data_IF_624755983765
#
_entry.id   IF_624755983765
#
_cell.length_a   1.000
_cell.length_b   1.000
_cell.length_c   1.000
_cell.angle_alpha   90.00
_cell.angle_beta   90.00
_cell.angle_gamma   90.00
#
_symmetry.space_group_name_H-M   'P 1'
#
loop_
_entity.id
_entity.type
_entity.pdbx_description
1 polymer ?
#
# COMPACT_ATOMS: atom_id res chain seq x y z
N UNK A 1 -43.51 25.75 -3.52
CA UNK A 1 -44.61 25.46 -3.94
C UNK A 1 -44.96 24.32 -3.28
N UNK A 2 -46.05 24.78 -2.05
CA UNK A 2 -46.40 23.29 -1.44
C UNK A 2 -46.77 22.24 -2.11
N UNK A 3 -46.27 21.03 -2.40
CA UNK A 3 -46.60 19.59 -2.69
C UNK A 3 -47.97 19.34 -1.73
N UNK A 4 -48.83 18.71 -2.09
CA UNK A 4 -50.07 18.25 -1.23
C UNK A 4 -49.62 17.00 -0.83
N UNK A 5 -50.02 16.59 0.86
CA UNK A 5 -49.17 15.08 0.80
C UNK A 5 -49.59 13.90 0.48
N UNK A 6 -50.93 14.18 -0.34
CA UNK A 6 -50.92 12.98 -1.53
C UNK A 6 -50.23 13.02 -2.67
N UNK A 7 -49.39 14.09 -3.01
CA UNK A 7 -48.70 13.84 -4.13
C UNK A 7 -47.43 13.70 -3.68
N UNK A 8 -47.03 14.13 -2.52
CA UNK A 8 -45.56 13.81 -1.70
C UNK A 8 -45.60 11.46 -1.42
N UNK A 9 -46.50 11.35 -1.20
CA UNK A 9 -46.93 9.78 -1.12
C UNK A 9 -46.82 8.95 -2.09
N UNK A 10 -46.93 9.84 -3.22
CA UNK A 10 -47.44 9.19 -5.08
C UNK A 10 -45.60 9.17 -5.09
N UNK A 11 -45.18 10.40 -4.70
CA UNK A 11 -43.61 10.69 -5.52
C UNK A 11 -42.77 9.66 -4.94
N UNK A 12 -43.21 9.42 -3.36
CA UNK A 12 -42.09 8.27 -2.63
C UNK A 12 -42.46 6.74 -2.87
N UNK A 13 -43.46 6.38 -3.36
CA UNK A 13 -44.09 5.41 -3.85
C UNK A 13 -43.40 5.21 -5.07
N UNK A 14 -43.43 6.07 -5.95
CA UNK A 14 -43.09 6.08 -7.45
C UNK A 14 -41.15 5.89 -7.44
N UNK A 15 -40.74 6.38 -6.42
CA UNK A 15 -39.38 6.09 -5.92
C UNK A 15 -38.93 5.05 -5.10
N UNK A 16 -40.34 4.47 -4.15
CA UNK A 16 -39.73 3.13 -4.08
C UNK A 16 -39.72 2.39 -4.75
N UNK A 17 -40.87 1.86 -5.93
CA UNK A 17 -40.77 1.37 -6.86
C UNK A 17 -39.69 0.99 -7.91
N UNK A 18 -39.05 2.60 -8.02
CA UNK A 18 -38.05 2.46 -9.12
C UNK A 18 -36.86 1.73 -8.47
N UNK A 19 -36.67 2.19 -7.34
CA UNK A 19 -35.50 1.58 -6.09
C UNK A 19 -35.70 0.10 -6.12
N UNK A 20 -36.66 -0.47 -6.05
CA UNK A 20 -36.90 -1.96 -6.05
C UNK A 20 -36.68 -2.15 -7.44
N UNK A 21 -36.77 -1.77 -8.23
CA UNK A 21 -36.75 -2.64 -9.64
C UNK A 21 -35.13 -2.57 -10.06
N UNK A 22 -34.49 -0.99 -10.16
CA UNK A 22 -33.25 -1.24 -10.16
C UNK A 22 -32.29 -2.62 -8.84
N UNK A 23 -32.71 -2.35 -7.96
CA UNK A 23 -32.23 -3.55 -6.81
C UNK A 23 -32.06 -4.93 -7.64
N UNK A 24 -33.33 -5.33 -7.89
CA UNK A 24 -33.85 -6.48 -8.96
C UNK A 24 -32.58 -7.10 -9.87
N UNK A 25 -33.00 -5.94 -10.76
CA UNK A 25 -32.21 -5.79 -11.88
C UNK A 25 -30.44 -6.14 -11.50
N UNK A 26 -29.63 -5.32 -10.18
CA UNK A 26 -28.51 -5.44 -9.83
C UNK A 26 -28.51 -6.94 -9.42
N UNK A 27 -29.34 -7.46 -8.88
CA UNK A 27 -29.32 -8.90 -8.57
C UNK A 27 -29.15 -9.99 -9.42
N UNK A 28 -29.83 -9.91 -10.43
CA UNK A 28 -30.10 -10.50 -11.80
C UNK A 28 -28.69 -10.79 -12.39
N UNK A 29 -27.78 -9.30 -12.17
CA UNK A 29 -26.71 -9.15 -12.84
C UNK A 29 -25.32 -9.50 -12.32
N UNK A 30 -25.85 -9.60 -11.05
CA UNK A 30 -24.56 -10.15 -9.71
C UNK A 30 -24.77 -11.61 -10.06
N UNK A 31 -25.91 -12.24 -9.98
CA UNK A 31 -26.16 -13.96 -10.10
C UNK A 31 -25.91 -14.18 -11.56
N UNK A 32 -26.00 -13.56 -12.38
CA UNK A 32 -25.09 -14.09 -14.14
C UNK A 32 -23.84 -13.92 -14.10
N UNK A 33 -23.24 -13.08 -13.55
CA UNK A 33 -21.68 -12.76 -13.84
C UNK A 33 -20.92 -13.80 -12.45
N UNK A 34 -22.05 -14.15 -11.58
CA UNK A 34 -21.55 -15.58 -10.33
C UNK A 34 -21.24 -16.75 -11.38
N UNK A 35 -22.69 -17.08 -11.85
CA UNK A 35 -22.99 -18.33 -13.06
C UNK A 35 -21.72 -18.14 -14.04
N UNK A 36 -21.73 -17.22 -14.82
CA UNK A 36 -20.49 -17.23 -15.83
C UNK A 36 -19.01 -17.17 -15.06
N UNK A 37 -18.83 -17.04 -13.80
CA UNK A 37 -17.60 -17.28 -13.41
C UNK A 37 -17.86 -18.74 -13.14
N UNK A 38 -18.60 -19.30 -12.58
CA UNK A 38 -18.58 -20.39 -12.27
C UNK A 38 -18.38 -21.27 -13.49
N UNK A 39 -19.02 -21.01 -14.27
CA UNK A 39 -19.23 -21.58 -15.73
C UNK A 39 -17.66 -21.67 -15.97
N UNK A 40 -17.48 -20.47 -16.34
CA UNK A 40 -15.56 -20.75 -16.67
C UNK A 40 -14.77 -21.11 -15.73
N UNK A 41 -14.76 -21.33 -14.28
CA UNK A 41 -14.32 -22.39 -13.43
C UNK A 41 -14.67 -24.14 -13.41
N UNK A 42 -15.91 -24.18 -14.02
CA UNK A 42 -16.18 -25.97 -14.21
C UNK A 42 -16.33 -25.93 -15.55
N UNK A 43 -15.85 -25.39 -16.14
CA UNK A 43 -15.48 -25.16 -17.50
C UNK A 43 -14.79 -26.68 -18.12
N UNK A 44 -14.92 -27.87 -18.58
CA UNK A 44 -14.25 -29.08 -18.47
C UNK A 44 -12.86 -28.60 -19.18
N UNK A 45 -11.70 -27.90 -18.27
CA UNK A 45 -10.68 -28.14 -18.72
C UNK A 45 -10.54 -28.73 -20.61
N UNK A 46 -10.02 -28.04 -21.66
CA UNK A 46 -10.29 -28.44 -22.75
C UNK A 46 -8.22 -28.94 -22.96
N UNK A 47 -8.41 -30.06 -22.53
CA UNK A 47 -7.34 -31.31 -22.48
C UNK A 47 -6.85 -31.06 -23.95
N UNK A 48 -5.67 -31.16 -24.26
CA UNK A 48 -5.01 -31.07 -25.85
C UNK A 48 -4.36 -32.32 -25.44
N UNK A 49 -4.18 -33.18 -26.64
CA UNK A 49 -3.12 -34.29 -27.06
C UNK A 49 -1.80 -33.92 -26.71
N UNK A 50 -1.02 -34.51 -25.26
CA UNK A 50 -0.09 -34.14 -25.02
C UNK A 50 -0.11 -33.81 -23.31
N UNK A 51 -1.28 -33.34 -23.03
CA UNK A 51 -1.26 -33.20 -21.57
C UNK A 51 -1.73 -34.13 -20.51
N UNK A 52 -1.00 -33.86 -19.33
CA UNK A 52 -1.16 -35.06 -18.03
C UNK A 52 -1.88 -34.86 -17.36
N UNK A 53 -2.39 -35.82 -17.24
CA UNK A 53 -3.84 -35.25 -15.90
C UNK A 53 -3.64 -36.62 -15.09
N UNK A 54 -4.29 -36.35 -14.29
CA UNK A 54 -4.89 -37.13 -12.92
C UNK A 54 -5.99 -37.88 -12.79
N UNK A 55 -6.68 -39.26 -13.13
CA UNK A 55 -8.06 -39.94 -13.24
C UNK A 55 -8.52 -39.64 -11.97
N UNK A 56 -9.65 -39.24 -11.58
CA UNK A 56 -10.11 -39.50 -10.43
C UNK A 56 -11.15 -40.92 -10.67
N UNK A 57 -10.65 -42.23 -10.27
CA UNK A 57 -11.53 -43.54 -10.36
C UNK A 57 -13.23 -43.32 -9.79
N UNK A 58 -13.70 -43.74 -10.66
CA UNK A 58 -15.39 -43.74 -10.34
C UNK A 58 -15.43 -44.89 -9.41
N UNK A 59 -15.57 -44.73 -8.23
CA UNK A 59 -16.13 -45.99 -7.44
C UNK A 59 -16.88 -46.70 -7.76
N UNK A 60 -16.46 -48.24 -8.14
CA UNK A 60 -17.31 -49.11 -8.74
C UNK A 60 -18.40 -49.98 -7.58
N UNK A 61 -18.45 -49.15 -6.16
CA UNK A 61 -19.09 -50.01 -5.33
C UNK A 61 -19.96 -49.20 -5.08
N UNK A 62 -21.29 -49.47 -4.84
CA UNK A 62 -22.28 -48.84 -4.59
C UNK A 62 -22.48 -47.75 -3.31
N UNK A 63 -21.41 -47.57 -2.61
CA UNK A 63 -21.14 -47.33 -1.13
C UNK A 63 -21.41 -45.52 -1.83
N UNK A 64 -22.50 -45.23 -1.44
CA UNK A 64 -22.18 -43.44 -1.94
C UNK A 64 -21.69 -42.49 -0.73
N UNK A 65 -21.48 -42.92 0.45
CA UNK A 65 -20.46 -42.75 1.42
C UNK A 65 -19.38 -42.27 1.21
N UNK A 66 -18.77 -43.13 0.21
CA UNK A 66 -17.03 -42.73 0.41
C UNK A 66 -16.32 -42.22 -0.84
N UNK A 67 -17.45 -41.13 -1.46
CA UNK A 67 -16.82 -40.98 -3.00
C UNK A 67 -15.90 -39.65 -2.66
N UNK A 68 -15.84 -39.03 -1.73
CA UNK A 68 -15.50 -37.85 -1.86
C UNK A 68 -13.84 -38.16 -1.63
N UNK A 69 -13.70 -39.85 -1.10
CA UNK A 69 -12.20 -39.63 -0.66
C UNK A 69 -11.53 -41.12 -1.74
N UNK A 70 -12.06 -41.04 -2.97
CA UNK A 70 -11.12 -41.92 -4.03
C UNK A 70 -10.06 -41.42 -4.07
N UNK A 71 -8.61 -41.64 -3.94
CA UNK A 71 -7.40 -41.23 -4.49
C UNK A 71 -7.47 -41.18 -5.85
N UNK A 72 -6.61 -40.07 -6.47
CA UNK A 72 -6.66 -39.70 -7.85
C UNK A 72 -5.32 -40.57 -8.52
N UNK A 73 -5.46 -41.33 -9.56
CA UNK A 73 -4.23 -41.90 -10.66
C UNK A 73 -4.18 -41.24 -11.47
N UNK A 74 -2.55 -41.24 -11.80
CA UNK A 74 -1.84 -40.34 -12.49
C UNK A 74 -0.15 -40.09 -11.82
N UNK A 75 0.48 -39.08 -12.77
CA UNK A 75 -0.17 -38.58 -13.99
C UNK A 75 -0.30 -39.59 -15.14
N UNK A 76 -1.77 -39.20 -15.99
CA UNK A 76 -1.55 -40.08 -17.37
C UNK A 76 -1.41 -38.86 -18.27
N UNK A 77 -0.93 -39.45 -19.49
CA UNK A 77 -0.69 -38.54 -20.82
C UNK A 77 -2.04 -38.84 -21.38
N UNK A 78 -2.21 -37.74 -22.42
CA UNK A 78 -3.86 -37.92 -23.25
C UNK A 78 -2.87 -37.81 -24.55
N UNK A 79 -3.07 -38.98 -25.21
CA UNK A 79 -2.43 -39.64 -26.76
C UNK A 79 -3.74 -39.13 -28.18
N UNK A 80 -4.78 -39.08 -27.65
CA UNK A 80 -5.77 -38.84 -28.18
C UNK A 80 -7.02 -38.48 -27.76
N UNK A 81 -8.12 -37.57 -28.28
CA UNK A 81 -8.97 -36.91 -27.89
C UNK A 81 -10.07 -37.36 -28.96
N UNK A 82 -11.17 -38.64 -28.70
CA UNK A 82 -12.33 -38.72 -29.72
C UNK A 82 -13.12 -37.74 -29.88
N UNK A 83 -13.50 -37.28 -30.99
CA UNK A 83 -14.77 -35.77 -31.10
C UNK A 83 -16.02 -36.50 -31.03
N UNK A 84 -15.61 -37.87 -31.34
CA UNK A 84 -17.47 -38.36 -30.91
C UNK A 84 -17.91 -37.68 -29.31
N UNK A 85 -19.42 -37.54 -29.24
CA UNK A 85 -20.53 -36.76 -28.30
C UNK A 85 -19.45 -37.53 -27.17
N UNK A 86 -19.71 -38.76 -26.81
CA UNK A 86 -18.54 -38.99 -26.03
C UNK A 86 -16.91 -38.92 -25.79
N UNK A 87 -16.43 -37.43 -25.02
CA UNK A 87 -15.08 -37.47 -25.18
C UNK A 87 -14.27 -39.15 -24.33
N UNK A 88 -14.32 -39.66 -25.57
CA UNK A 88 -13.24 -40.62 -24.73
C UNK A 88 -11.76 -40.35 -25.25
N UNK A 89 -10.56 -41.15 -24.39
CA UNK A 89 -9.35 -40.73 -24.08
C UNK A 89 -8.72 -42.25 -24.50
N UNK A 90 -8.32 -41.98 -25.37
CA UNK A 90 -6.91 -43.29 -25.94
C UNK A 90 -5.30 -43.26 -24.99
N UNK A 91 -4.79 -44.06 -23.90
CA UNK A 91 -4.19 -44.16 -22.73
C UNK A 91 -2.93 -45.32 -23.57
N UNK A 92 -2.13 -44.59 -23.66
CA UNK A 92 -0.72 -45.47 -24.01
C UNK A 92 -0.15 -45.41 -22.36
N UNK A 93 -0.13 -46.66 -22.02
CA UNK A 93 0.12 -46.68 -20.93
C UNK A 93 1.92 -47.17 -20.36
N UNK A 94 2.87 -45.87 -20.78
CA UNK A 94 3.88 -46.27 -20.34
C UNK A 94 4.81 -47.15 -19.48
N UNK A 95 5.37 -48.26 -19.32
CA UNK A 95 5.28 -49.14 -18.42
C UNK A 95 6.23 -48.70 -17.49
N UNK A 96 6.65 -47.99 -17.21
CA UNK A 96 7.15 -47.02 -16.01
C UNK A 96 7.46 -45.23 -16.97
N UNK A 97 6.94 -44.39 -16.08
CA UNK A 97 7.17 -43.57 -16.90
C UNK A 97 8.77 -42.98 -16.31
N UNK A 98 9.56 -41.17 -16.80
CA UNK A 98 10.55 -40.74 -16.21
C UNK A 98 10.10 -40.43 -14.61
N UNK A 99 11.02 -40.88 -13.89
CA UNK A 99 10.62 -40.14 -12.40
C UNK A 99 11.01 -38.59 -12.08
N UNK A 100 10.15 -37.97 -11.56
CA UNK A 100 10.05 -37.03 -10.84
C UNK A 100 11.36 -36.66 -9.89
N UNK A 101 11.87 -36.20 -9.74
CA UNK A 101 12.75 -36.00 -8.54
C UNK A 101 11.90 -34.88 -7.91
N UNK A 102 11.78 -34.50 -6.27
CA UNK A 102 11.40 -33.67 -5.82
C UNK A 102 12.28 -33.51 -4.71
N UNK A 103 12.84 -32.12 -4.72
CA UNK A 103 13.90 -31.42 -3.56
C UNK A 103 13.34 -30.27 -2.92
N UNK A 104 13.11 -30.68 -1.62
CA UNK A 104 12.41 -29.95 -0.70
C UNK A 104 13.26 -29.18 -0.53
N UNK A 105 13.04 -27.46 -0.09
CA UNK A 105 13.67 -26.29 -0.55
C UNK A 105 13.30 -25.95 0.86
N UNK A 106 12.10 -25.66 1.14
CA UNK A 106 11.53 -24.50 2.40
C UNK A 106 10.40 -24.96 2.63
N UNK A 107 9.59 -24.70 3.77
CA UNK A 107 8.15 -24.41 4.25
C UNK A 107 8.23 -22.81 3.79
N UNK A 108 7.00 -22.86 2.97
CA UNK A 108 6.29 -21.21 2.65
C UNK A 108 5.22 -21.10 3.34
N UNK A 109 4.66 -20.06 3.31
CA UNK A 109 3.57 -19.48 3.55
C UNK A 109 3.04 -18.35 2.13
N UNK A 110 1.81 -18.70 2.28
CA UNK A 110 0.74 -17.74 1.48
C UNK A 110 0.38 -16.33 1.61
N UNK A 111 0.15 -15.01 1.07
CA UNK A 111 -0.59 -14.14 1.45
C UNK A 111 -1.79 -13.75 0.42
N UNK A 112 -2.76 -14.37 1.03
CA UNK A 112 -4.11 -14.24 -0.22
C UNK A 112 -5.02 -12.74 -0.04
N UNK A 113 -4.91 -12.06 1.43
CA UNK A 113 -5.88 -11.55 1.34
C UNK A 113 -4.99 -9.80 2.39
N UNK A 114 -5.22 -8.92 1.65
CA UNK A 114 -4.55 -7.68 2.45
C UNK A 114 -5.43 -6.65 2.99
N UNK A 115 -5.34 -6.41 4.11
CA UNK A 115 -5.76 -5.62 4.79
C UNK A 115 -5.53 -4.12 4.64
N UNK A 116 -6.41 -3.49 4.77
CA UNK A 116 -6.53 -1.86 4.55
C UNK A 116 -6.22 -1.00 5.87
N UNK A 117 -5.17 -0.93 6.36
CA UNK A 117 -5.51 0.21 7.35
C UNK A 117 -5.40 1.79 6.49
N UNK A 118 -6.81 2.41 7.13
CA UNK A 118 -7.08 3.63 6.26
C UNK A 118 -7.19 4.93 6.99
N UNK A 119 -5.68 6.20 7.10
CA UNK A 119 -5.89 6.59 7.80
C UNK A 119 -6.23 8.09 7.02
N UNK A 120 -6.46 9.15 7.77
CA UNK A 120 -6.93 10.58 6.41
C UNK A 120 -7.00 11.78 7.48
N UNK A 121 -6.19 12.39 6.91
CA UNK A 121 -6.17 13.82 7.60
C UNK A 121 -6.98 15.07 6.67
N UNK A 122 -7.80 15.59 7.90
CA UNK A 122 -8.58 17.14 7.33
C UNK A 122 -8.28 17.85 6.85
N UNK A 123 -8.23 17.99 5.01
CA UNK A 123 -7.97 19.43 4.99
C UNK A 123 -8.63 21.14 5.24
N UNK A 124 -9.82 20.58 5.64
CA UNK A 124 -10.79 21.51 6.15
C UNK A 124 -9.95 22.98 7.25
N UNK A 125 -9.18 22.49 7.80
CA UNK A 125 -8.17 22.79 8.74
C UNK A 125 -7.32 24.25 8.08
N UNK A 126 -7.24 23.68 7.08
CA UNK A 126 -6.38 24.78 6.19
C UNK A 126 -7.35 25.99 5.66
N UNK A 127 -8.22 25.52 5.23
CA UNK A 127 -9.78 26.10 4.62
C UNK A 127 -9.92 27.27 5.54
N UNK A 128 -10.01 26.70 6.60
CA UNK A 128 -10.58 27.45 8.00
C UNK A 128 -9.51 28.34 8.13
N UNK A 129 -8.43 28.05 8.23
CA UNK A 129 -6.86 28.92 8.23
C UNK A 129 -6.86 30.12 7.06
N UNK A 130 -7.11 29.58 6.00
CA UNK A 130 -7.23 30.91 5.13
C UNK A 130 -8.70 31.59 5.41
N UNK A 131 -9.62 31.36 5.49
CA UNK A 131 -10.59 32.01 5.81
C UNK A 131 -10.67 33.14 7.01
N UNK A 132 -9.91 32.56 8.54
CA UNK A 132 -9.37 33.70 9.66
C UNK A 132 -8.79 34.77 8.81
N UNK A 133 -7.68 34.56 8.46
CA UNK A 133 -6.16 35.12 7.38
C UNK A 133 -7.22 36.44 6.71
N UNK A 134 -8.37 36.01 5.72
CA UNK A 134 -8.93 36.60 4.68
C UNK A 134 -10.01 37.31 5.72
N UNK A 135 -10.65 37.29 6.78
CA UNK A 135 -11.34 38.14 7.42
C UNK A 135 -10.56 39.08 8.49
N UNK A 136 -9.14 38.52 9.00
CA UNK A 136 -8.26 39.36 9.36
C UNK A 136 -8.13 40.84 8.86
N UNK A 137 -7.69 40.27 7.16
CA UNK A 137 -6.85 41.47 5.88
C UNK A 137 -8.26 42.32 5.83
N UNK A 138 -9.48 41.65 5.78
CA UNK A 138 -11.07 42.29 5.19
C UNK A 138 -11.33 43.62 6.65
N UNK A 139 -10.73 42.82 8.11
CA UNK A 139 -11.13 44.08 9.35
C UNK A 139 -9.89 45.33 8.89
N UNK A 140 -9.00 45.14 8.57
CA UNK A 140 -7.77 46.18 8.58
C UNK A 140 -7.74 46.70 7.72
N UNK A 141 -8.44 46.51 6.29
CA UNK A 141 -8.77 47.28 5.26
C UNK A 141 -10.01 48.53 5.81
N UNK A 142 -10.84 47.81 6.12
CA UNK A 142 -12.24 48.92 6.62
C UNK A 142 -11.44 49.66 7.54
N UNK A 143 -10.80 49.11 8.73
CA UNK A 143 -10.38 50.07 9.88
C UNK A 143 -9.59 50.86 9.11
N UNK A 144 -8.71 50.49 8.06
CA UNK A 144 -7.67 51.39 7.30
C UNK A 144 -8.14 52.84 6.93
N UNK A 145 -9.56 52.54 6.00
CA UNK A 145 -10.76 53.37 5.56
C UNK A 145 -11.30 54.76 6.37
N UNK A 146 -11.83 53.87 7.66
CA UNK A 146 -12.03 54.88 8.74
C UNK A 146 -10.86 56.06 8.90
N UNK A 147 -11.35 57.52 8.46
CA UNK A 147 -10.56 58.43 9.14
C UNK A 147 -11.21 59.31 10.80
N UNK A 148 -10.16 59.32 11.74
CA UNK A 148 -10.73 59.55 12.90
C UNK A 148 -10.28 61.02 13.31
N UNK A 149 -10.88 61.31 13.57
CA UNK A 149 -10.82 63.30 13.98
C UNK A 149 -10.17 63.05 15.24
N UNK A 150 -10.35 62.10 16.07
CA UNK A 150 -9.63 62.31 17.89
C UNK A 150 -8.32 61.47 17.45
N UNK A 151 -7.65 61.79 17.98
CA UNK A 151 -6.13 61.53 18.54
C UNK A 151 -6.17 60.37 19.39
N UNK A 152 -7.10 60.39 20.37
CA UNK A 152 -7.01 58.90 21.37
C UNK A 152 -7.68 57.63 20.40
N UNK A 153 -8.98 57.82 19.53
CA UNK A 153 -8.93 57.15 18.77
C UNK A 153 -8.55 56.40 17.65
N UNK A 154 -7.37 57.52 17.44
CA UNK A 154 -6.61 57.26 16.28
C UNK A 154 -5.60 55.91 17.26
N UNK A 155 -5.17 56.07 18.50
CA UNK A 155 -4.47 55.24 19.18
C UNK A 155 -4.66 54.07 19.14
N UNK A 156 -6.03 54.35 19.80
CA UNK A 156 -7.09 52.82 19.82
C UNK A 156 -6.84 51.89 19.05
N UNK A 157 -7.30 52.98 17.21
CA UNK A 157 -7.28 51.93 16.20
C UNK A 157 -5.71 51.09 15.69
N UNK A 158 -4.88 52.48 15.88
CA UNK A 158 -3.50 51.53 15.54
C UNK A 158 -3.01 50.47 16.61
N UNK A 159 -3.66 50.19 17.80
CA UNK A 159 -3.33 49.04 18.62
C UNK A 159 -4.27 48.02 18.29
N UNK A 160 -5.46 47.98 17.63
CA UNK A 160 -6.02 46.98 16.84
C UNK A 160 -5.21 46.51 16.27
N UNK A 161 -5.33 47.27 14.63
CA UNK A 161 -4.89 47.04 13.86
C UNK A 161 -3.11 45.77 13.99
N UNK A 162 -2.12 46.69 14.87
CA UNK A 162 -1.53 45.74 15.45
C UNK A 162 -1.32 44.18 15.76
N UNK A 163 -2.47 44.31 17.00
CA UNK A 163 -3.30 42.83 17.38
C UNK A 163 -3.73 42.27 15.85
N UNK A 164 -4.79 42.34 15.23
CA UNK A 164 -4.72 41.89 14.06
C UNK A 164 -3.92 41.56 13.11
N UNK A 165 -3.12 42.38 12.80
CA UNK A 165 -1.50 41.93 12.13
C UNK A 165 -1.07 40.55 12.39
N UNK A 166 -0.74 40.84 14.14
CA UNK A 166 -0.07 39.33 14.65
C UNK A 166 -0.62 38.21 14.83
N UNK A 167 -2.20 38.24 14.67
CA UNK A 167 -3.20 37.05 14.90
C UNK A 167 -2.66 36.87 13.28
N UNK A 168 -2.61 37.30 12.52
CA UNK A 168 -3.03 37.06 10.68
C UNK A 168 -1.11 36.18 10.40
N UNK A 169 0.01 36.71 11.10
CA UNK A 169 1.27 36.55 11.50
C UNK A 169 1.15 35.12 11.82
N UNK A 170 0.46 34.96 13.00
CA UNK A 170 0.36 33.34 13.75
C UNK A 170 -0.28 32.51 12.60
N UNK A 171 -1.63 32.77 11.96
CA UNK A 171 -2.39 32.07 11.25
C UNK A 171 -1.67 32.05 10.49
N UNK A 172 -0.85 32.88 9.42
CA UNK A 172 -0.03 32.46 8.17
C UNK A 172 1.25 31.34 8.62
N UNK A 173 1.60 31.53 9.92
CA UNK A 173 2.95 30.60 10.27
C UNK A 173 2.03 28.90 10.36
N UNK A 174 1.08 29.04 11.10
CA UNK A 174 0.59 28.08 11.39
C UNK A 174 0.24 27.12 9.77
N UNK A 175 -0.43 27.77 8.50
CA UNK A 175 -0.77 27.63 7.15
C UNK A 175 0.53 26.93 6.54
N UNK A 176 1.72 27.99 6.66
CA UNK A 176 2.86 27.56 6.01
C UNK A 176 3.35 26.86 6.64
N UNK A 177 3.38 26.01 8.07
CA UNK A 177 3.84 24.66 8.60
C UNK A 177 3.04 23.51 7.91
N UNK A 178 1.18 23.77 8.09
CA UNK A 178 0.73 22.60 7.66
C UNK A 178 1.29 22.43 6.05
N UNK A 179 0.76 23.24 4.97
CA UNK A 179 1.24 23.26 3.67
C UNK A 179 2.92 22.58 3.49
N UNK A 180 3.65 23.05 4.35
CA UNK A 180 5.31 22.27 4.71
C UNK A 180 4.62 20.24 4.66
N UNK A 181 4.33 20.60 5.95
CA UNK A 181 3.91 19.10 6.19
C UNK A 181 2.96 18.12 5.32
N UNK A 182 1.79 18.64 4.52
CA UNK A 182 1.65 18.75 3.50
C UNK A 182 2.54 17.76 2.25
N UNK A 183 3.16 18.82 1.63
CA UNK A 183 4.15 19.05 0.67
C UNK A 183 4.86 18.09 0.90
N UNK A 184 5.32 17.46 2.13
CA UNK A 184 6.40 16.36 2.65
C UNK A 184 5.82 15.28 2.59
N UNK A 185 4.82 15.26 2.70
CA UNK A 185 3.63 13.99 2.79
C UNK A 185 3.55 13.34 1.40
N UNK A 186 3.30 14.64 0.85
CA UNK A 186 3.34 13.82 -0.84
C UNK A 186 4.29 13.60 -1.43
N UNK A 187 5.48 14.14 -0.97
CA UNK A 187 6.89 13.56 -1.28
C UNK A 187 6.98 12.14 -0.84
N UNK A 188 7.13 12.05 0.09
CA UNK A 188 6.86 11.06 1.12
C UNK A 188 6.37 9.87 0.38
N UNK A 189 4.83 10.40 -0.45
CA UNK A 189 4.16 9.32 -0.99
C UNK A 189 4.68 8.66 -1.99
N UNK A 190 5.02 9.51 -2.80
CA UNK A 190 6.07 9.15 -4.28
C UNK A 190 7.39 8.13 -3.97
N UNK A 191 7.63 8.23 -2.66
CA UNK A 191 8.99 7.45 -2.24
C UNK A 191 7.98 6.07 -1.68
N UNK A 192 6.76 5.96 -1.36
CA UNK A 192 6.48 5.03 -1.22
C UNK A 192 6.32 5.33 0.95
N UNK A 193 7.31 6.20 1.50
CA UNK A 193 7.37 6.18 2.33
C UNK A 193 6.21 7.24 3.47
N UNK A 194 5.62 7.10 4.42
CA UNK A 194 4.80 7.29 5.62
C UNK A 194 5.43 8.70 5.92
N UNK A 195 4.71 10.06 6.22
CA UNK A 195 5.14 10.80 6.94
C UNK A 195 4.52 10.21 8.75
N UNK A 196 5.74 10.68 9.61
CA UNK A 196 5.41 9.48 10.90
C UNK A 196 4.56 10.84 11.34
N UNK A 197 4.67 12.45 11.37
CA UNK A 197 3.82 13.31 11.90
C UNK A 197 2.13 13.43 11.47
N UNK A 198 1.84 12.25 10.52
CA UNK A 198 0.45 12.53 10.13
C UNK A 198 0.23 10.83 10.73
N UNK A 199 1.05 10.07 10.47
CA UNK A 199 0.75 8.98 11.02
C UNK A 199 1.81 8.11 11.95
N UNK A 200 1.59 8.20 13.43
CA UNK A 200 2.34 8.20 13.98
C UNK A 200 2.66 6.60 14.26
N UNK A 201 3.64 6.06 14.76
CA UNK A 201 3.67 4.75 14.58
C UNK A 201 3.11 3.84 15.71
N UNK A 202 2.69 4.62 16.73
CA UNK A 202 1.90 3.93 18.12
C UNK A 202 0.07 4.05 17.35
N UNK A 203 0.00 4.77 16.00
CA UNK A 203 -1.72 4.95 15.55
C UNK A 203 -1.58 3.65 14.81
N UNK A 204 -0.85 3.47 13.83
CA UNK A 204 -0.48 2.30 13.01
C UNK A 204 -0.09 1.10 14.18
N UNK A 205 0.62 0.74 14.62
CA UNK A 205 0.70 -0.72 15.56
C UNK A 205 -0.50 -0.82 16.30
N UNK A 206 -1.13 0.50 16.95
CA UNK A 206 -2.69 -0.07 17.51
C UNK A 206 -3.90 -0.67 16.20
N UNK A 207 -3.60 0.19 15.32
CA UNK A 207 -4.82 -0.40 14.00
C UNK A 207 -4.60 -1.91 13.96
N UNK A 208 -2.78 -2.09 13.73
CA UNK A 208 -2.60 -2.98 13.78
C UNK A 208 -2.48 -4.52 14.94
N UNK A 209 -2.64 -3.86 16.36
CA UNK A 209 -3.14 -4.96 17.33
C UNK A 209 -4.70 -5.13 17.01
N UNK A 210 -5.75 -3.81 16.52
CA UNK A 210 -7.22 -4.62 16.31
C UNK A 210 -6.76 -5.51 15.61
N UNK A 211 -6.45 -5.57 14.26
CA UNK A 211 -6.95 -6.22 13.18
C UNK A 211 -6.17 -8.15 14.23
N UNK A 212 -5.66 -8.52 14.63
CA UNK A 212 -4.81 -9.32 15.77
C UNK A 212 -6.08 -9.67 16.11
N UNK A 213 -6.78 -8.67 16.92
CA UNK A 213 -7.27 -9.64 18.19
C UNK A 213 -8.87 -9.09 17.56
N UNK A 214 -9.86 -9.26 16.05
CA UNK A 214 -9.96 -9.89 15.67
C UNK A 214 -9.97 -11.19 14.59
N UNK A 215 -8.99 -11.12 14.03
CA UNK A 215 -8.11 -12.53 13.56
C UNK A 215 -7.78 -13.78 13.85
N UNK A 216 -7.03 -13.21 15.27
CA UNK A 216 -6.39 -14.25 16.12
C UNK A 216 -4.62 -13.92 15.97
N UNK A 217 -3.99 -14.20 16.75
CA UNK A 217 -2.30 -14.04 16.37
C UNK A 217 -1.69 -15.23 15.55
N UNK A 218 -2.27 -15.92 14.87
CA UNK A 218 -1.73 -16.88 14.20
C UNK A 218 -1.59 -16.27 12.74
N UNK A 219 -2.56 -15.60 11.99
CA UNK A 219 -2.43 -14.77 10.87
C UNK A 219 -1.44 -14.15 10.38
N UNK A 220 -0.61 -13.13 11.31
CA UNK A 220 0.09 -12.18 11.23
C UNK A 220 1.43 -12.64 11.50
N UNK A 221 2.42 -12.18 9.79
CA UNK A 221 3.75 -12.34 9.66
C UNK A 221 5.09 -12.44 10.50
N UNK A 222 4.50 -10.94 11.14
CA UNK A 222 5.39 -10.31 11.93
C UNK A 222 5.06 -10.70 13.50
N UNK A 223 5.48 -10.45 14.46
CA UNK A 223 5.47 -9.73 16.01
C UNK A 223 4.67 -9.31 16.02
N UNK A 224 3.56 -8.54 16.61
CA UNK A 224 3.05 -6.87 17.06
C UNK A 224 3.62 -6.50 18.09
N UNK A 225 4.83 -6.04 17.72
CA UNK A 225 5.55 -5.43 18.96
C UNK A 225 5.81 -3.78 18.48
N UNK A 226 5.78 -2.76 19.19
CA UNK A 226 6.15 -1.12 19.30
C UNK A 226 7.45 -1.25 18.50
N UNK A 227 8.44 -2.04 18.55
CA UNK A 227 9.65 -2.20 17.74
C UNK A 227 9.80 -2.67 16.15
N UNK A 228 8.77 -3.21 15.73
CA UNK A 228 7.99 -3.98 14.80
C UNK A 228 7.47 -2.88 13.57
N UNK A 229 7.26 -1.79 13.30
CA UNK A 229 6.54 -0.87 12.92
C UNK A 229 7.00 -0.73 11.85
N UNK A 230 8.34 -0.45 11.66
CA UNK A 230 9.38 -0.14 10.05
C UNK A 230 8.94 -2.11 9.37
N UNK A 231 9.38 -2.62 10.23
CA UNK A 231 9.06 -4.21 8.93
C UNK A 231 7.79 -4.59 8.80
N UNK A 232 6.76 -4.16 9.08
CA UNK A 232 5.28 -3.73 8.77
C UNK A 232 5.41 -2.60 7.74
N UNK A 233 5.56 -1.75 7.35
CA UNK A 233 5.81 -0.69 6.38
C UNK A 233 6.61 -1.16 5.59
N UNK A 234 7.66 -1.82 5.50
CA UNK A 234 8.67 -2.94 4.39
C UNK A 234 7.91 -3.83 3.72
N UNK A 235 6.45 -4.53 4.02
CA UNK A 235 6.01 -5.32 3.64
C UNK A 235 4.57 -5.13 3.06
N UNK A 236 4.49 -3.61 3.26
CA UNK A 236 2.90 -3.19 2.98
C UNK A 236 3.00 -2.20 1.98
N UNK A 237 2.05 -2.19 0.61
CA UNK A 237 1.90 -1.79 -0.18
C UNK A 237 1.19 -0.12 0.45
N UNK A 238 1.58 1.08 0.42
CA UNK A 238 1.52 2.75 0.66
C UNK A 238 0.62 3.05 -0.61
N UNK A 239 -1.05 3.24 -0.11
CA UNK A 239 -1.22 4.35 -1.10
C UNK A 239 -1.99 5.59 -1.05
N UNK A 240 -1.56 6.68 -1.18
CA UNK A 240 -1.84 7.73 -0.48
C UNK A 240 -2.32 8.57 -1.98
N UNK A 241 -3.99 8.80 -1.68
CA UNK A 241 -4.75 10.01 -2.25
C UNK A 241 -4.83 11.25 -1.78
N UNK A 242 -5.07 12.16 -2.80
CA UNK A 242 -6.44 13.18 -1.86
C UNK A 242 -7.60 13.13 -2.69
N UNK A 243 -8.69 13.07 -1.64
CA UNK A 243 -10.03 12.84 -1.67
C UNK A 243 -10.98 13.56 -1.10
N UNK A 244 -11.53 14.61 -1.41
CA UNK A 244 -12.65 15.42 -0.84
C UNK A 244 -12.08 16.12 -0.05
N UNK A 245 -11.10 16.33 -0.30
CA UNK A 245 -10.17 17.34 1.08
C UNK A 245 -10.01 16.74 1.95
N UNK A 246 -9.53 15.88 1.86
CA UNK A 246 -8.42 14.68 2.86
C UNK A 246 -7.49 13.93 2.46
N UNK A 247 -6.52 13.77 2.55
CA UNK A 247 -5.31 13.04 2.63
C UNK A 247 -5.37 12.01 3.11
N UNK A 248 -5.89 10.68 2.72
CA UNK A 248 -6.02 9.61 2.85
C UNK A 248 -4.93 8.59 2.40
N UNK A 249 -4.40 7.97 3.73
CA UNK A 249 -3.36 6.97 3.43
C UNK A 249 -4.30 5.53 3.13
N UNK A 250 -3.61 4.72 2.58
CA UNK A 250 -4.26 3.09 2.28
C UNK A 250 -3.20 2.45 2.49
N UNK A 251 -2.68 1.57 3.55
CA UNK A 251 -1.21 1.12 3.61
C UNK A 251 -2.72 -0.66 3.56
N UNK A 252 -2.10 -1.25 2.68
CA UNK A 252 -2.19 -2.99 2.47
C UNK A 252 -1.18 -3.33 3.51
N UNK A 253 -1.83 -4.21 4.51
CA UNK A 253 -0.30 -5.21 5.28
C UNK A 253 -0.52 -6.87 4.87
N UNK A 254 0.27 -6.83 3.96
CA UNK A 254 -0.18 -8.29 3.54
C UNK A 254 -0.40 -9.78 4.72
N UNK A 255 -1.59 -10.37 5.30
CA UNK A 255 -1.68 -11.12 6.04
C UNK A 255 -1.46 -12.20 5.54
N UNK A 256 -0.67 -13.35 6.27
CA UNK A 256 -0.19 -14.61 6.22
C UNK A 256 -1.45 -15.61 6.00
N UNK A 257 -1.42 -16.51 4.99
CA UNK A 257 -2.50 -17.46 5.74
C UNK A 257 -2.13 -18.64 7.12
N UNK A 258 -3.06 -19.35 7.31
CA UNK A 258 -2.77 -20.10 8.62
C UNK A 258 -1.66 -21.52 7.76
N UNK A 259 -1.95 -22.11 7.12
CA UNK A 259 -1.45 -23.14 6.26
C UNK A 259 0.21 -22.73 5.91
N UNK A 260 0.53 -24.32 6.27
CA UNK A 260 2.47 -23.76 6.00
C UNK A 260 2.41 -24.45 4.77
N UNK A 261 3.04 -24.16 3.45
CA UNK A 261 3.13 -25.42 2.74
C UNK A 261 4.63 -25.15 2.54
N UNK A 262 4.72 -27.07 1.67
CA UNK A 262 6.26 -27.18 1.34
C UNK A 262 6.24 -26.72 -0.04
N UNK A 263 7.61 -25.97 -0.50
CA UNK A 263 7.90 -25.35 -1.76
C UNK A 263 9.08 -27.44 -1.73
N UNK A 264 9.13 -27.34 -3.02
CA UNK A 264 9.92 -28.28 -3.97
C UNK A 264 9.90 -27.80 -5.14
N UNK A 265 11.73 -28.38 -5.52
CA UNK A 265 12.12 -27.86 -6.55
C UNK A 265 11.82 -29.26 -7.34
N UNK A 266 11.31 -29.18 -8.73
CA UNK A 266 11.28 -30.31 -9.60
C UNK A 266 12.17 -30.67 -10.33
N UNK A 267 12.74 -31.49 -9.67
CA UNK A 267 14.27 -32.14 -10.74
C UNK A 267 14.02 -33.21 -12.09
N UNK A 268 13.68 -33.08 -12.98
CA UNK A 268 13.63 -33.74 -14.23
C UNK A 268 14.42 -35.12 -14.10
N UNK A 269 14.59 -36.27 -13.72
CA UNK A 269 15.26 -37.53 -14.29
C UNK A 269 15.38 -37.98 -15.71
N UNK A 270 16.58 -37.25 -15.92
CA UNK A 270 16.10 -38.24 -17.31
C UNK A 270 16.26 -40.22 -17.55
N UNK A 271 15.58 -40.78 -18.38
CA UNK A 271 15.38 -41.94 -18.19
C UNK A 271 15.47 -42.27 -19.73
N UNK A 272 16.70 -43.72 -19.84
CA UNK A 272 16.82 -44.65 -21.13
C UNK A 272 15.18 -45.56 -21.20
N UNK A 273 14.92 -45.16 -22.35
CA UNK A 273 13.44 -45.70 -22.83
C UNK A 273 13.98 -46.25 -24.11
N UNK A 274 15.05 -46.41 -24.64
CA UNK A 274 15.28 -47.58 -25.78
C UNK A 274 16.75 -47.10 -25.53
N UNK A 275 17.82 -47.86 -26.64
CA UNK A 275 19.42 -47.58 -26.71
C UNK A 275 19.52 -46.50 -27.31
N UNK A 276 19.72 -45.92 -26.95
CA UNK A 276 20.59 -44.46 -26.32
C UNK A 276 19.30 -43.46 -26.46
N UNK A 277 18.00 -43.53 -26.30
CA UNK A 277 16.80 -42.30 -26.28
C UNK A 277 16.92 -42.09 -24.77
N UNK A 278 17.08 -41.13 -24.33
CA UNK A 278 17.04 -40.49 -23.11
C UNK A 278 15.41 -39.53 -22.85
N UNK A 279 14.14 -40.03 -22.45
CA UNK A 279 13.46 -38.93 -22.24
C UNK A 279 13.20 -38.56 -20.81
N UNK A 280 12.84 -37.55 -20.60
CA UNK A 280 12.50 -36.67 -19.65
C UNK A 280 11.13 -35.57 -19.83
N UNK A 281 10.85 -35.64 -18.46
CA UNK A 281 9.07 -34.92 -18.48
C UNK A 281 9.72 -33.13 -17.96
N UNK A 282 9.95 -32.73 -18.77
CA UNK A 282 9.57 -30.81 -18.64
C UNK A 282 8.33 -30.84 -17.66
N UNK A 283 8.47 -30.10 -16.47
CA UNK A 283 7.37 -28.89 -15.66
C UNK A 283 8.03 -27.78 -16.41
N UNK A 284 6.29 -26.94 -16.44
CA UNK A 284 6.55 -25.50 -16.92
C UNK A 284 7.17 -24.97 -15.81
N UNK A 285 7.29 -25.10 -14.58
CA UNK A 285 7.67 -24.70 -13.60
C UNK A 285 8.01 -25.26 -13.06
N UNK A 286 9.61 -24.99 -12.55
CA UNK A 286 10.51 -25.00 -11.97
C UNK A 286 10.09 -25.91 -10.10
N UNK A 287 9.43 -25.27 -9.68
CA UNK A 287 8.61 -25.41 -8.47
C UNK A 287 7.41 -26.03 -8.41
N UNK A 288 6.60 -27.01 -7.09
CA UNK A 288 5.95 -27.56 -7.14
C UNK A 288 5.37 -26.52 -5.12
N UNK A 289 4.26 -26.50 -5.10
CA UNK A 289 3.85 -26.06 -3.62
C UNK A 289 2.93 -26.89 -3.25
N UNK A 290 3.17 -27.91 -2.09
CA UNK A 290 1.96 -28.58 -1.51
C UNK A 290 1.67 -28.41 -0.27
N UNK A 291 0.26 -28.28 0.08
CA UNK A 291 -0.17 -27.90 1.41
C UNK A 291 -0.02 -29.54 2.50
N UNK A 292 -0.09 -29.23 3.48
CA UNK A 292 0.12 -30.86 4.90
C UNK A 292 -1.05 -31.93 3.82
N UNK A 293 -1.84 -31.67 3.36
CA UNK A 293 -2.88 -32.55 2.46
C UNK A 293 -2.25 -33.24 1.19
N UNK A 294 -1.19 -32.57 0.94
CA UNK A 294 -0.60 -32.67 -0.04
C UNK A 294 -1.31 -32.11 -1.88
N UNK A 295 -2.43 -31.56 -1.16
CA UNK A 295 -2.98 -30.51 -2.47
C UNK A 295 -2.13 -29.68 -3.11
N UNK A 296 -1.98 -29.68 -4.77
CA UNK A 296 -0.89 -28.92 -5.65
C UNK A 296 -1.52 -28.00 -5.21
N UNK A 297 -0.65 -26.25 -4.99
CA UNK A 297 -0.99 -25.05 -5.45
C UNK A 297 -0.60 -24.32 -6.65
N UNK A 298 -0.21 -24.85 -7.14
CA UNK A 298 0.85 -24.58 -8.57
C UNK A 298 0.29 -24.47 -9.69
N UNK A 299 -0.10 -23.80 -10.44
CA UNK A 299 -1.07 -23.92 -11.87
C UNK A 299 -0.25 -24.08 -13.12
N UNK A 300 0.75 -25.14 -12.64
CA UNK A 300 1.35 -26.35 -13.44
C UNK A 300 0.71 -26.83 -14.78
N UNK A 301 0.68 -26.07 -16.40
CA UNK A 301 0.55 -27.00 -17.63
C UNK A 301 1.44 -28.12 -17.87
N UNK A 302 1.58 -29.50 -17.41
CA UNK A 302 2.78 -29.91 -17.60
C UNK A 302 2.66 -30.37 -18.90
N UNK A 303 4.38 -30.27 -19.93
CA UNK A 303 4.23 -31.14 -21.34
C UNK A 303 5.35 -31.56 -20.91
N UNK A 304 4.95 -33.01 -22.02
CA UNK A 304 6.29 -33.98 -21.88
C UNK A 304 7.33 -33.67 -23.26
N UNK A 305 8.55 -33.60 -23.37
CA UNK A 305 9.01 -33.43 -24.51
C UNK A 305 10.08 -35.01 -24.51
N UNK A 306 10.18 -35.23 -25.22
CA UNK A 306 10.97 -36.38 -26.14
C UNK A 306 12.11 -36.05 -27.30
N UNK A 307 13.39 -36.43 -26.53
CA UNK A 307 14.23 -35.53 -27.16
C UNK A 307 15.46 -36.83 -27.98
N UNK A 308 15.47 -36.90 -28.97
CA UNK A 308 16.71 -37.65 -29.43
C UNK A 308 17.65 -37.48 -29.46
N UNK A 309 18.83 -38.05 -28.33
CA UNK A 309 20.10 -37.77 -28.25
C UNK A 309 20.79 -38.92 -28.74
N UNK A 310 21.33 -38.06 -30.42
CA UNK A 310 22.45 -38.89 -30.95
C UNK A 310 23.67 -38.19 -29.83
N UNK A 311 24.20 -39.80 -29.55
CA UNK A 311 25.27 -39.72 -28.51
C UNK A 311 26.67 -39.64 -29.88
N UNK A 312 26.85 -39.22 -29.83
CA UNK A 312 28.22 -38.99 -31.18
C UNK A 312 29.37 -39.08 -29.48
N UNK A 313 30.14 -40.45 -29.88
CA UNK A 313 31.03 -40.10 -29.49
C UNK A 313 32.53 -39.89 -30.16
N UNK A 314 32.32 -38.97 -29.97
CA UNK A 314 33.49 -37.78 -30.09
C UNK A 314 34.84 -38.46 -29.22
N UNK A 315 35.39 -39.52 -29.60
CA UNK A 315 36.89 -39.80 -28.70
C UNK A 315 37.56 -39.15 -29.21
N UNK A 316 37.34 -37.48 -28.52
CA UNK A 316 38.56 -36.96 -28.80
C UNK A 316 38.63 -35.54 -26.97
N UNK A 317 39.83 -35.93 -26.39
CA UNK A 317 40.22 -34.87 -25.32
C UNK A 317 39.50 -33.47 -25.40
N UNK A 318 38.62 -33.70 -24.07
CA UNK A 318 38.37 -32.02 -23.27
C UNK A 318 39.05 -32.26 -22.42
N UNK A 319 40.22 -31.44 -22.31
CA UNK A 319 40.33 -30.86 -20.75
C UNK A 319 39.88 -29.20 -20.65
N UNK A 320 38.74 -29.99 -19.78
CA UNK A 320 38.00 -28.06 -19.55
C UNK A 320 38.50 -27.68 -18.50
N UNK A 321 39.39 -26.73 -18.85
CA UNK A 321 40.05 -25.55 -17.95
C UNK A 321 39.00 -24.23 -17.46
N UNK A 322 38.82 -24.08 -15.97
CA UNK A 322 37.68 -23.55 -15.48
C UNK A 322 38.39 -22.10 -15.21
N UNK A 323 38.25 -21.34 -15.88
CA UNK A 323 38.41 -19.48 -15.99
C UNK A 323 37.00 -18.80 -14.53
N UNK A 324 37.69 -19.13 -13.60
CA UNK A 324 37.04 -18.02 -12.14
C UNK A 324 36.89 -16.88 -13.00
N UNK A 325 35.86 -16.01 -13.16
CA UNK A 325 36.05 -14.52 -13.30
C UNK A 325 34.86 -13.73 -11.53
N UNK A 326 35.90 -13.37 -11.05
CA UNK A 326 35.60 -12.98 -10.34
C UNK A 326 34.11 -12.51 -9.59
N UNK A 327 33.65 -13.11 -8.55
CA UNK A 327 32.81 -11.92 -7.33
C UNK A 327 33.57 -11.16 -6.91
N UNK A 328 32.71 -10.31 -6.16
CA UNK A 328 33.45 -9.11 -5.85
C UNK A 328 32.77 -9.77 -4.55
N UNK A 329 34.17 -9.83 -3.42
CA UNK A 329 34.42 -9.75 -2.24
C UNK A 329 33.18 -8.85 -1.48
N UNK A 330 32.50 -8.97 -0.59
CA UNK A 330 31.84 -8.17 0.58
C UNK A 330 31.63 -8.36 1.68
N UNK A 331 32.90 -7.95 2.42
CA UNK A 331 33.07 -9.10 4.10
C UNK A 331 33.41 -7.37 4.28
N UNK A 332 32.23 -6.62 5.89
CA UNK A 332 32.14 -6.83 6.95
C UNK A 332 33.25 -6.02 7.13
N UNK A 333 32.98 -4.60 7.86
CA UNK A 333 33.85 -4.29 8.55
C UNK A 333 32.55 -3.96 10.24
N UNK A 334 33.71 -4.51 11.38
CA UNK A 334 32.38 -4.62 12.64
C UNK A 334 33.20 -3.32 13.23
N UNK A 335 31.59 -2.59 13.94
CA UNK A 335 32.73 -1.87 14.63
C UNK A 335 32.33 -1.97 16.36
N UNK A 336 33.16 -2.27 17.04
CA UNK A 336 33.10 -2.86 18.51
C UNK A 336 33.61 -1.50 19.38
N UNK A 337 32.86 -1.64 20.81
CA UNK A 337 33.13 -0.77 21.56
C UNK A 337 32.73 1.14 21.93
N UNK A 338 31.85 1.11 22.94
CA UNK A 338 31.03 0.79 24.18
C UNK A 338 32.45 1.22 25.21
N UNK A 339 32.09 2.16 26.01
CA UNK A 339 32.37 2.80 27.44
C UNK A 339 31.74 3.87 27.87
N UNK A 340 30.51 3.93 29.04
CA UNK A 340 30.77 4.55 30.10
C UNK A 340 30.59 6.26 30.04
N UNK A 341 29.40 7.02 30.49
CA UNK A 341 29.25 7.06 32.05
C UNK A 341 29.50 8.26 32.98
N UNK A 342 28.27 8.83 33.46
CA UNK A 342 28.69 9.60 34.72
C UNK A 342 29.20 11.44 34.94
N UNK A 343 28.82 12.05 35.14
CA UNK A 343 28.49 13.11 36.26
C UNK A 343 27.87 14.13 35.94
N UNK A 344 26.39 14.44 36.90
CA UNK A 344 26.39 15.15 37.99
C UNK A 344 27.16 16.06 37.56
N UNK A 345 26.26 17.57 37.98
CA UNK A 345 26.02 18.74 39.74
C UNK A 345 25.38 19.98 39.09
N UNK A 346 24.88 20.65 40.27
CA UNK A 346 23.64 21.46 40.32
C UNK A 346 24.64 22.72 40.20
N UNK A 347 23.95 24.02 39.88
CA UNK A 347 24.05 25.11 40.71
C UNK A 347 23.18 26.04 40.46
N UNK A 348 22.37 26.52 41.60
CA UNK A 348 21.43 27.54 41.93
C UNK A 348 22.92 28.65 41.88
N UNK A 349 22.07 29.59 40.94
CA UNK A 349 22.28 31.20 42.34
C UNK A 349 21.25 32.48 41.75
N UNK A 350 20.74 32.69 42.66
CA UNK A 350 19.77 34.00 42.24
C UNK A 350 20.52 35.13 42.64
N UNK A 351 20.34 35.82 41.66
CA UNK A 351 21.14 37.71 42.38
C UNK A 351 19.93 38.57 42.01
N UNK A 352 19.71 39.22 42.37
CA UNK A 352 18.50 40.31 42.37
C UNK A 352 19.48 41.45 42.57
N UNK A 353 19.35 42.27 41.95
CA UNK A 353 19.79 43.68 42.18
C UNK A 353 18.76 44.56 41.99
N UNK A 354 18.33 45.32 42.92
CA UNK A 354 17.69 46.59 42.82
C UNK A 354 18.15 48.15 42.01
N UNK A 355 17.74 48.12 40.55
CA UNK A 355 18.09 49.28 40.28
C UNK A 355 17.06 50.39 40.43
N UNK A 356 17.22 51.51 41.12
CA UNK A 356 16.67 52.90 40.35
C UNK A 356 17.07 53.29 39.50
N UNK A 357 16.41 53.42 38.36
CA UNK A 357 16.25 54.08 37.78
C UNK A 357 15.47 55.72 37.30
N UNK A 358 16.00 56.44 37.62
CA UNK A 358 15.53 57.99 37.18
C UNK A 358 14.54 58.06 36.11
N UNK A 359 13.64 58.81 36.52
CA UNK A 359 12.44 58.73 35.24
C UNK A 359 12.62 59.20 33.89
N UNK A 360 13.73 59.71 33.75
CA UNK A 360 14.05 60.53 32.26
C UNK A 360 14.95 59.53 31.21
N UNK A 361 15.63 58.66 31.72
CA UNK A 361 16.31 57.60 31.38
C UNK A 361 14.95 56.60 30.41
N UNK A 362 13.81 56.47 31.50
CA UNK A 362 12.57 55.49 30.60
C UNK A 362 11.96 56.24 29.78
N UNK A 363 12.08 57.63 29.59
CA UNK A 363 11.29 58.22 28.44
C UNK A 363 12.58 58.30 27.04
N UNK A 364 13.52 58.18 27.24
CA UNK A 364 14.63 57.68 26.19
C UNK A 364 14.25 56.48 25.80
N UNK A 365 14.21 55.34 26.55
CA UNK A 365 14.14 54.46 26.13
C UNK A 365 12.99 53.81 25.75
N UNK A 366 11.85 54.45 26.52
CA UNK A 366 10.49 54.36 25.46
C UNK A 366 10.55 54.98 24.01
N UNK A 367 11.02 56.16 24.10
CA UNK A 367 10.98 56.65 22.48
C UNK A 367 12.14 55.93 22.02
N UNK A 368 13.02 54.96 21.98
CA UNK A 368 13.39 54.14 21.32
C UNK A 368 12.79 52.85 21.13
N UNK A 369 12.23 52.26 22.23
CA UNK A 369 10.97 51.00 21.91
C UNK A 369 10.40 51.34 21.12
N UNK A 370 9.26 52.66 20.94
CA UNK A 370 8.23 53.07 20.00
C UNK A 370 8.78 52.92 18.47
N UNK A 371 9.95 53.47 18.34
CA UNK A 371 11.19 53.60 17.05
C UNK A 371 11.52 52.01 16.41
N UNK A 372 11.96 51.65 17.35
CA UNK A 372 12.27 50.04 16.92
C UNK A 372 10.94 49.08 16.77
N UNK A 373 9.56 49.43 16.98
CA UNK A 373 8.25 48.64 17.36
C UNK A 373 7.71 49.46 15.87
N UNK A 374 7.76 50.57 15.13
CA UNK A 374 7.34 51.19 13.83
C UNK A 374 8.08 50.82 13.04
N UNK A 375 9.67 50.35 13.34
CA UNK A 375 10.60 49.92 12.19
C UNK A 375 10.00 48.45 11.81
N UNK A 376 9.97 47.91 13.15
CA UNK A 376 9.10 46.43 12.66
C UNK A 376 7.87 46.15 12.17
N UNK A 377 7.22 46.97 12.50
CA UNK A 377 5.76 47.25 11.69
C UNK A 377 6.25 47.54 10.25
N UNK A 378 6.55 48.48 9.94
CA UNK A 378 7.04 48.51 8.92
C UNK A 378 7.70 47.42 7.88
N UNK A 379 8.55 46.75 8.43
CA UNK A 379 9.14 45.57 7.50
C UNK A 379 8.28 44.40 7.53
N UNK A 380 7.66 44.41 8.52
CA UNK A 380 6.13 43.41 8.24
C UNK A 380 5.72 43.12 7.10
N UNK A 381 5.06 44.97 7.49
CA UNK A 381 3.60 45.35 6.09
C UNK A 381 4.85 44.79 4.86
N UNK A 382 5.97 45.47 4.72
CA UNK A 382 6.66 45.13 3.11
C UNK A 382 6.99 43.82 2.83
N UNK A 383 6.95 42.86 3.63
CA UNK A 383 7.21 41.58 3.93
C UNK A 383 5.77 41.14 3.15
N UNK A 384 4.39 41.40 4.16
CA UNK A 384 3.52 41.04 3.49
C UNK A 384 3.38 41.52 2.26
N UNK A 385 3.15 43.13 1.39
CA UNK A 385 3.25 43.25 -0.02
C UNK A 385 4.33 42.69 -0.74
N UNK A 386 5.03 42.02 -0.13
CA UNK A 386 6.22 41.61 -1.15
C UNK A 386 5.62 39.64 -1.39
N UNK A 387 4.87 39.21 -0.72
CA UNK A 387 4.05 37.71 -0.86
C UNK A 387 2.97 38.00 -1.40
N UNK A 388 2.27 38.91 -1.07
CA UNK A 388 1.11 39.40 -2.01
C UNK A 388 1.13 39.83 -3.55
N UNK A 389 2.48 40.17 -3.91
CA UNK A 389 2.99 40.80 -4.98
C UNK A 389 3.49 39.73 -5.79
N UNK A 390 3.95 38.79 -5.53
CA UNK A 390 4.45 36.94 -6.18
C UNK A 390 3.06 36.22 -7.32
N UNK A 391 2.87 36.53 -8.34
CA UNK A 391 2.20 35.98 -8.84
C UNK A 391 2.87 34.42 -9.55
N UNK A 392 1.80 33.46 -8.65
CA UNK A 392 1.62 32.18 -8.79
C UNK A 392 1.59 31.35 -10.10
N UNK A 393 2.91 31.43 -10.67
CA UNK A 393 3.62 31.10 -12.45
C UNK A 393 3.39 29.39 -12.03
N UNK A 394 1.68 28.61 -11.64
CA UNK A 394 1.41 27.47 -11.97
C UNK A 394 1.95 27.52 -13.11
N UNK A 395 2.33 27.30 -14.49
CA UNK A 395 1.54 26.64 -15.82
C UNK A 395 2.09 24.83 -15.30
N UNK A 396 0.37 24.40 -15.37
CA UNK A 396 0.67 22.94 -15.54
C UNK A 396 0.51 22.64 -16.70
N UNK A 397 1.71 21.92 -16.98
CA UNK A 397 1.93 20.86 -18.48
C UNK A 397 1.07 20.05 -18.69
N UNK A 398 0.18 20.23 -19.57
CA UNK A 398 -1.13 18.91 -19.87
C UNK A 398 -0.24 17.64 -20.32
N UNK A 399 0.15 16.39 -19.28
CA UNK A 399 0.63 15.32 -19.46
C UNK A 399 -0.56 14.43 -20.44
N UNK A 400 -0.48 14.49 -22.01
CA UNK A 400 -1.01 13.61 -22.74
C UNK A 400 -1.00 11.78 -21.69
N UNK A 401 -2.05 11.71 -21.55
CA UNK A 401 -2.27 10.22 -20.84
C UNK A 401 -2.74 9.51 -22.58
N UNK A 402 -2.18 8.67 -22.72
CA UNK A 402 -2.51 7.60 -23.85
C UNK A 402 -3.02 6.84 -23.43
N UNK A 403 -4.31 6.26 -24.31
CA UNK A 403 -5.36 5.03 -23.69
C UNK A 403 -4.49 3.97 -24.37
N UNK A 404 -4.26 2.86 -24.08
CA UNK A 404 -4.11 1.62 -24.87
C UNK A 404 -5.55 1.04 -24.55
N UNK A 405 -5.91 0.83 -25.86
CA UNK A 405 -7.51 -0.80 -26.15
C UNK A 405 -6.26 -1.67 -26.11
#
# INVERSE_FOLDING_TARGET
MNLSYIEYLNELRQRIKKLTEESKEILAGSKLRTKERYDRLTNPQEFNTGDLVWLKKESTSNDESNTLNTPFEGPILIISISQDECKSYVETSFPTLPNLYMEYLRDVKFFHETYNVISYINLDELTWEESEISKGLTIIENLGSYDFEKEESKLQKDSLITQMCLEIELALMDLDKNIGILFQSLTFAKTGQINPQLLSPDISMSSIKLIRDERGNKEMSIIIENGNYYEYLEISDLTIAVIKYRLVYIIKIPISELGKYKAYRVMPSPKLVEDKILAYISTPDDYIITNDEKLLYTPSKIAIFVVDVEVRTVVQNLEVSVTLDNFPSIFSQSDSDGAHTDSESDHEETEKEELECSDEDNRDQAEKRIKKQNTFVRNAACHVARIIAQPSALRVHPTEQTFFD
#
